data_IF_524075381196
#
_entry.id   IF_524075381196
#
_cell.length_a   1.000
_cell.length_b   1.000
_cell.length_c   1.000
_cell.angle_alpha   90.00
_cell.angle_beta   90.00
_cell.angle_gamma   90.00
#
_symmetry.space_group_name_H-M   'P 1'
#
loop_
_entity.id
_entity.type
_entity.pdbx_description
1 polymer ?
#
# COMPACT_ATOMS: atom_id res chain seq x y z
N UNK A 1 -16.10 1.76 -11.44
CA UNK A 1 -15.05 0.64 -11.00
C UNK A 1 -15.04 -0.26 -12.79
N UNK A 2 -13.68 -0.32 -12.77
CA UNK A 2 -13.23 -1.39 -14.17
C UNK A 2 -13.16 -2.56 -13.70
N UNK A 3 -13.91 -3.38 -14.00
CA UNK A 3 -14.03 -4.57 -13.34
C UNK A 3 -12.54 -5.52 -13.89
N UNK A 4 -12.05 -5.60 -15.07
CA UNK A 4 -10.64 -5.91 -15.21
C UNK A 4 -9.54 -5.60 -13.86
N UNK A 5 -9.31 -4.29 -13.71
CA UNK A 5 -8.62 -3.96 -12.88
C UNK A 5 -8.34 -4.52 -11.41
N UNK A 6 -9.76 -4.42 -10.91
CA UNK A 6 -9.90 -5.13 -9.72
C UNK A 6 -9.60 -6.66 -9.60
N UNK A 7 -9.91 -7.28 -10.94
CA UNK A 7 -9.05 -8.88 -11.02
C UNK A 7 -7.38 -8.84 -10.62
N UNK A 8 -6.75 -7.85 -11.37
CA UNK A 8 -5.85 -8.12 -11.58
C UNK A 8 -5.15 -7.29 -9.77
N UNK A 9 -5.64 -6.58 -9.32
CA UNK A 9 -5.18 -5.95 -7.83
C UNK A 9 -5.68 -7.52 -7.56
N UNK A 10 -6.75 -8.46 -7.78
CA UNK A 10 -6.82 -9.47 -6.47
C UNK A 10 -5.69 -10.75 -7.01
N UNK A 11 -5.05 -10.33 -8.55
CA UNK A 11 -4.22 -11.63 -8.79
C UNK A 11 -2.44 -10.70 -7.94
N UNK A 12 -2.64 -9.59 -7.92
CA UNK A 12 -0.93 -9.14 -7.44
C UNK A 12 -1.21 -9.66 -5.48
N UNK A 13 -2.04 -9.12 -4.87
CA UNK A 13 -2.56 -9.71 -3.58
C UNK A 13 -2.24 -11.04 -3.47
N UNK A 14 -2.77 -12.16 -4.41
CA UNK A 14 -2.49 -13.65 -4.65
C UNK A 14 -1.00 -13.88 -4.65
N UNK A 15 -0.51 -13.32 -5.54
CA UNK A 15 1.12 -13.19 -5.89
C UNK A 15 1.90 -12.92 -4.34
N UNK A 16 1.51 -11.98 -3.79
CA UNK A 16 2.42 -11.48 -2.63
C UNK A 16 1.88 -12.77 -1.51
N UNK A 17 0.87 -12.92 -1.45
CA UNK A 17 0.65 -13.76 -0.71
C UNK A 17 1.28 -15.15 -0.87
N UNK A 18 2.00 -15.48 -2.52
CA UNK A 18 2.64 -16.80 -2.48
C UNK A 18 3.55 -16.87 -2.17
N UNK A 19 4.40 -15.39 -2.48
CA UNK A 19 5.79 -15.13 -1.89
C UNK A 19 6.06 -15.35 -0.58
N UNK A 20 5.13 -14.66 0.21
CA UNK A 20 5.34 -14.72 1.56
C UNK A 20 5.13 -16.15 2.09
N UNK A 21 4.41 -16.82 1.85
CA UNK A 21 4.58 -18.42 1.90
C UNK A 21 5.68 -19.47 1.41
N UNK A 22 5.69 -18.53 -0.17
CA UNK A 22 7.15 -19.28 -0.19
C UNK A 22 8.77 -18.82 0.89
N UNK A 23 8.83 -18.18 1.34
CA UNK A 23 9.97 -17.40 1.91
C UNK A 23 9.94 -18.15 3.37
N UNK A 24 8.96 -18.63 4.48
CA UNK A 24 8.26 -19.38 5.48
C UNK A 24 8.89 -20.76 4.61
N UNK A 25 8.93 -21.03 3.65
CA UNK A 25 9.38 -22.49 3.17
C UNK A 25 8.38 -23.56 3.24
N UNK A 26 6.88 -22.90 2.44
CA UNK A 26 5.69 -23.43 2.60
C UNK A 26 5.64 -23.00 1.21
N UNK A 27 6.12 -23.98 0.12
CA UNK A 27 6.11 -24.07 -1.58
C UNK A 27 4.28 -24.98 -1.61
N UNK A 28 3.57 -24.31 -2.11
CA UNK A 28 2.49 -24.91 -2.87
C UNK A 28 2.34 -25.74 -3.92
N UNK A 29 3.67 -25.05 -4.48
CA UNK A 29 3.92 -26.33 -6.07
C UNK A 29 4.94 -26.54 -5.99
N UNK A 30 5.52 -27.98 -5.58
CA UNK A 30 6.87 -28.43 -5.79
C UNK A 30 7.51 -27.87 -7.08
N UNK A 31 8.91 -27.46 -6.76
CA UNK A 31 9.56 -26.93 -7.91
C UNK A 31 9.32 -25.42 -8.36
N UNK A 32 8.40 -24.25 -7.83
CA UNK A 32 7.63 -23.39 -7.71
C UNK A 32 8.26 -22.37 -6.59
N UNK A 33 9.55 -21.83 -6.75
CA UNK A 33 9.69 -20.97 -5.54
C UNK A 33 9.26 -19.37 -5.89
N UNK A 34 8.25 -18.69 -5.24
CA UNK A 34 8.65 -17.19 -5.18
C UNK A 34 9.27 -16.43 -4.45
N UNK A 35 10.14 -17.10 -3.56
CA UNK A 35 11.09 -16.30 -3.03
C UNK A 35 10.93 -14.93 -3.53
N UNK A 36 11.81 -15.05 -4.74
CA UNK A 36 12.61 -14.03 -5.95
C UNK A 36 11.85 -13.02 -6.70
N UNK A 37 10.70 -13.41 -6.11
CA UNK A 37 9.78 -12.23 -7.15
C UNK A 37 9.69 -10.81 -6.28
N UNK A 38 9.99 -10.88 -5.16
CA UNK A 38 10.22 -10.14 -3.95
C UNK A 38 9.42 -9.10 -4.14
N UNK A 39 9.85 -7.40 -4.44
CA UNK A 39 9.38 -6.42 -3.83
C UNK A 39 8.38 -6.07 -5.37
N UNK A 40 9.11 -6.52 -6.67
CA UNK A 40 7.99 -6.18 -7.84
C UNK A 40 6.51 -6.17 -7.74
N UNK A 41 5.46 -7.46 -7.12
CA UNK A 41 4.87 -7.44 -6.90
C UNK A 41 4.23 -6.64 -6.07
N UNK A 42 4.57 -6.20 -5.15
CA UNK A 42 4.04 -5.15 -4.20
C UNK A 42 4.11 -3.61 -5.00
N UNK A 43 5.08 -3.65 -6.12
CA UNK A 43 5.28 -2.58 -6.98
C UNK A 43 3.85 -2.47 -7.86
N UNK A 44 3.38 -3.52 -8.14
CA UNK A 44 2.14 -3.87 -8.87
C UNK A 44 1.33 -3.60 -8.37
N UNK A 45 0.84 -3.96 -7.17
CA UNK A 45 -0.46 -3.98 -6.45
C UNK A 45 -0.23 -1.65 -6.12
N UNK A 46 0.72 -1.33 -6.13
CA UNK A 46 0.72 0.28 -6.17
C UNK A 46 0.01 0.75 -6.66
N UNK A 47 0.98 0.30 -8.28
CA UNK A 47 0.83 0.80 -9.25
C UNK A 47 -0.95 1.07 -9.66
N UNK A 48 -1.21 -0.45 -9.67
CA UNK A 48 -2.89 -0.65 -10.41
C UNK A 48 -3.82 -0.01 -8.87
N UNK A 49 -3.15 0.15 -7.62
CA UNK A 49 -4.18 1.58 -6.94
C UNK A 49 -4.25 2.77 -7.22
N UNK A 50 -2.55 3.11 -7.26
CA UNK A 50 -2.26 4.84 -7.16
C UNK A 50 -3.25 4.98 -8.68
N UNK A 51 -3.17 3.93 -9.80
CA UNK A 51 -4.19 4.07 -11.38
C UNK A 51 -5.36 4.27 -10.85
N UNK A 52 -6.44 3.33 -10.37
CA UNK A 52 -8.00 3.11 -10.06
C UNK A 52 -8.21 4.49 -9.28
N UNK A 53 -7.22 5.00 -7.81
CA UNK A 53 -7.58 5.55 -6.92
C UNK A 53 -7.68 7.24 -7.33
N UNK A 54 -6.94 7.85 -8.58
CA UNK A 54 -6.21 8.55 -9.30
C UNK A 54 -7.74 8.88 -10.61
N UNK A 55 -8.21 7.94 -11.24
CA UNK A 55 -8.75 7.81 -11.63
C UNK A 55 -10.81 7.71 -11.03
N UNK A 56 -10.75 7.56 -10.06
CA UNK A 56 -11.79 7.63 -9.16
C UNK A 56 -12.05 9.16 -8.57
N UNK A 57 -10.99 9.80 -8.24
CA UNK A 57 -10.75 11.04 -7.79
C UNK A 57 -11.17 12.08 -9.24
N UNK A 58 -10.60 12.06 -10.19
CA UNK A 58 -10.81 12.59 -11.47
C UNK A 58 -12.06 12.94 -12.03
N UNK A 59 -12.60 11.49 -11.89
CA UNK A 59 -14.40 11.29 -11.87
C UNK A 59 -14.88 11.69 -10.84
N UNK A 60 -14.84 12.49 -9.71
CA UNK A 60 -15.69 12.72 -8.55
C UNK A 60 -15.91 14.09 -9.09
N UNK A 61 -17.52 14.17 -8.91
CA UNK A 61 -17.84 15.36 -9.06
C UNK A 61 -17.77 16.28 -7.85
N UNK A 62 -17.89 15.81 -6.60
CA UNK A 62 -17.25 16.63 -5.83
C UNK A 62 -15.48 16.68 -4.76
N UNK A 63 -14.71 16.85 -5.70
CA UNK A 63 -13.53 16.90 -5.89
C UNK A 63 -12.67 18.20 -5.37
N UNK A 64 -13.68 19.02 -5.76
CA UNK A 64 -13.18 20.37 -5.35
C UNK A 64 -13.53 20.66 -3.60
N UNK A 65 -13.97 20.07 -3.57
CA UNK A 65 -14.91 20.02 -1.55
C UNK A 65 -13.49 19.75 -0.91
N UNK A 66 -13.41 19.76 0.30
CA UNK A 66 -12.25 19.82 1.23
C UNK A 66 -12.72 18.93 1.86
N UNK A 67 -14.30 18.95 1.94
CA UNK A 67 -15.07 17.61 2.77
C UNK A 67 -14.89 16.32 2.13
N UNK A 68 -15.42 16.54 0.98
CA UNK A 68 -14.75 15.05 -0.21
C UNK A 68 -12.98 14.68 0.01
N UNK A 69 -12.52 15.38 0.74
CA UNK A 69 -10.92 14.59 0.66
C UNK A 69 -10.68 14.59 2.16
N UNK A 70 -11.22 14.84 2.87
CA UNK A 70 -11.34 14.56 4.54
C UNK A 70 -11.96 13.17 4.74
N UNK A 71 -13.27 12.98 4.02
CA UNK A 71 -13.97 12.12 4.05
C UNK A 71 -12.99 10.74 3.50
N UNK A 72 -12.51 11.14 2.56
CA UNK A 72 -11.47 10.42 1.40
C UNK A 72 -10.55 9.75 2.61
N UNK A 73 -9.52 10.47 3.03
CA UNK A 73 -8.47 10.43 4.25
C UNK A 73 -9.00 9.04 5.34
N UNK A 74 -10.62 9.85 5.93
CA UNK A 74 -10.92 9.13 6.87
C UNK A 74 -11.19 7.49 6.51
N UNK A 75 -11.91 6.95 5.22
CA UNK A 75 -12.28 6.20 5.07
C UNK A 75 -10.77 4.85 4.58
N UNK A 76 -9.87 5.56 4.41
CA UNK A 76 -8.76 5.58 3.90
C UNK A 76 -7.63 5.03 5.73
N UNK A 77 -7.90 5.19 6.17
CA UNK A 77 -7.53 5.33 7.61
C UNK A 77 -7.83 4.39 8.52
N UNK A 78 -9.66 4.26 8.29
CA UNK A 78 -10.83 2.99 9.15
C UNK A 78 -10.22 2.21 8.32
N UNK A 79 -9.53 2.14 7.12
CA UNK A 79 -9.58 0.66 6.62
C UNK A 79 -8.38 0.14 6.74
N UNK A 80 -7.05 0.43 6.58
CA UNK A 80 -6.22 -0.17 6.91
C UNK A 80 -5.43 -0.17 8.72
N UNK A 81 -5.68 1.41 9.19
CA UNK A 81 -4.40 1.26 9.87
C UNK A 81 -5.53 0.49 11.35
N UNK A 82 -6.76 0.37 11.75
CA UNK A 82 -7.22 -0.60 12.84
C UNK A 82 -6.72 -1.78 12.85
N UNK A 83 -5.97 -2.58 11.34
CA UNK A 83 -5.69 -3.77 11.35
C UNK A 83 -4.01 -3.96 11.85
N UNK A 84 -3.45 -2.70 10.48
CA UNK A 84 -2.15 -2.14 11.09
C UNK A 84 -1.70 -2.48 12.23
N UNK A 85 -2.18 -1.96 13.10
CA UNK A 85 -2.31 -1.35 14.92
C UNK A 85 -1.94 -2.64 15.44
N UNK A 86 -3.30 -3.38 15.06
CA UNK A 86 -3.33 -5.07 15.80
C UNK A 86 -2.00 -5.92 15.54
N UNK A 87 -1.96 -5.70 14.14
CA UNK A 87 -0.52 -6.56 13.70
C UNK A 87 0.53 -5.95 14.06
N UNK A 88 1.14 -4.94 14.29
CA UNK A 88 2.14 -4.40 15.29
C UNK A 88 2.17 -4.63 16.90
N UNK A 89 1.20 -4.63 17.60
CA UNK A 89 0.88 -4.67 18.84
C UNK A 89 1.18 -6.47 18.76
N UNK A 90 0.85 -7.46 17.83
CA UNK A 90 0.80 -8.79 17.74
C UNK A 90 2.28 -9.15 17.39
N UNK A 91 3.32 -8.34 16.45
CA UNK A 91 4.52 -8.58 16.14
C UNK A 91 5.15 -8.56 17.41
N UNK A 92 5.13 -7.23 18.51
CA UNK A 92 6.05 -6.94 19.64
C UNK A 92 5.59 -8.12 20.39
N UNK A 93 4.48 -8.35 20.73
CA UNK A 93 4.07 -9.92 21.59
C UNK A 93 4.99 -11.34 20.87
N UNK A 94 4.96 -11.24 19.73
CA UNK A 94 5.85 -12.25 18.98
C UNK A 94 6.89 -12.44 19.35
N UNK A 95 7.55 -11.20 19.25
CA UNK A 95 8.95 -11.38 18.80
C UNK A 95 9.13 -11.01 20.72
N UNK A 96 8.87 -11.09 21.69
CA UNK A 96 8.63 -11.69 22.81
C UNK A 96 9.29 -13.24 23.11
N UNK A 97 8.22 -13.96 22.67
CA UNK A 97 7.65 -15.22 22.75
C UNK A 97 8.98 -15.91 21.59
N UNK A 98 8.78 -15.95 20.69
CA UNK A 98 9.09 -16.36 19.12
C UNK A 98 9.82 -15.29 18.27
N UNK A 99 11.27 -15.23 18.84
CA UNK A 99 11.77 -14.31 17.83
C UNK A 99 12.35 -14.94 16.54
N UNK A 100 12.30 -14.20 16.16
CA UNK A 100 12.36 -14.95 14.06
C UNK A 100 11.70 -15.24 13.44
N UNK A 101 10.39 -15.53 13.92
CA UNK A 101 9.09 -15.15 13.50
C UNK A 101 8.25 -14.11 13.01
N UNK A 102 8.36 -12.76 13.46
CA UNK A 102 7.71 -11.57 13.53
C UNK A 102 8.36 -10.50 12.59
N UNK A 103 8.27 -9.59 12.30
CA UNK A 103 9.25 -8.41 12.09
C UNK A 103 9.77 -7.92 13.32
N UNK A 104 10.99 -7.58 13.66
CA UNK A 104 11.40 -7.20 14.68
C UNK A 104 11.15 -6.12 15.08
N UNK A 105 10.09 -5.79 16.36
CA UNK A 105 9.66 -4.88 16.95
C UNK A 105 9.80 -5.39 18.24
N UNK A 106 11.04 -4.83 18.92
CA UNK A 106 11.78 -5.06 19.93
C UNK A 106 10.98 -4.11 21.58
N UNK A 107 10.99 -2.73 21.15
CA UNK A 107 11.29 -2.26 22.14
C UNK A 107 9.66 -1.04 21.83
N UNK A 108 9.09 -0.45 23.03
CA UNK A 108 8.10 1.02 22.88
C UNK A 108 8.35 1.71 21.90
N UNK A 109 9.92 2.01 21.76
CA UNK A 109 9.94 3.02 20.65
C UNK A 109 9.52 3.00 18.99
N UNK A 110 9.93 1.22 18.97
CA UNK A 110 9.44 0.97 17.79
C UNK A 110 8.40 0.86 17.43
N UNK A 111 7.40 0.30 18.27
CA UNK A 111 6.10 0.80 18.03
C UNK A 111 5.59 2.25 18.01
N UNK A 112 6.15 2.80 18.86
CA UNK A 112 5.46 4.45 18.30
C UNK A 112 6.37 4.71 16.74
N UNK A 113 7.60 4.21 16.20
CA UNK A 113 8.10 4.59 14.91
C UNK A 113 6.99 4.24 13.89
N UNK A 114 6.02 2.58 14.33
CA UNK A 114 5.79 1.97 13.75
C UNK A 114 4.37 2.82 13.56
N UNK A 115 3.66 3.38 14.57
CA UNK A 115 2.23 3.70 14.84
C UNK A 115 2.49 5.20 14.09
N UNK A 116 3.25 5.54 13.97
CA UNK A 116 3.49 7.12 13.51
C UNK A 116 4.21 7.38 11.86
N UNK A 117 4.04 5.89 11.46
CA UNK A 117 4.55 5.69 10.18
C UNK A 117 6.08 5.79 9.76
N UNK A 118 6.53 6.44 10.35
CA UNK A 118 8.45 6.87 10.71
C UNK A 118 9.38 5.38 10.25
N UNK A 119 8.49 4.08 10.65
CA UNK A 119 9.56 3.23 10.30
C UNK A 119 8.65 1.60 9.32
N UNK A 120 8.85 1.12 8.61
CA UNK A 120 8.83 0.14 8.36
C UNK A 120 9.23 -1.04 7.81
N UNK A 121 9.63 -1.72 8.98
CA UNK A 121 10.54 -3.42 8.77
C UNK A 121 9.87 -4.08 8.72
N UNK A 122 10.68 -5.25 7.57
CA UNK A 122 9.84 -6.52 7.06
C UNK A 122 8.60 -6.41 5.97
N UNK A 123 7.57 -6.56 6.30
CA UNK A 123 6.49 -6.56 5.96
C UNK A 123 5.44 -5.09 5.64
N UNK A 124 6.13 -4.27 6.96
CA UNK A 124 5.15 -3.16 7.44
C UNK A 124 5.85 -1.87 6.07
N UNK A 125 6.81 -2.11 5.77
CA UNK A 125 7.16 -1.12 4.57
C UNK A 125 6.43 -0.57 3.62
N UNK A 126 5.55 -1.27 3.17
CA UNK A 126 4.11 -0.91 2.56
C UNK A 126 3.47 -0.21 2.73
N UNK A 127 3.31 0.02 4.11
CA UNK A 127 1.72 0.73 4.63
C UNK A 127 2.45 1.98 4.61
N UNK A 128 4.07 2.69 5.34
CA UNK A 128 4.28 3.89 4.76
C UNK A 128 4.12 4.58 3.40
N UNK A 129 4.26 3.58 2.69
CA UNK A 129 4.47 4.32 1.21
C UNK A 129 2.51 4.79 0.81
N UNK A 130 1.86 3.47 0.93
CA UNK A 130 0.39 3.63 0.94
C UNK A 130 -0.11 5.36 1.23
N UNK A 131 0.28 5.45 2.57
CA UNK A 131 -0.33 6.47 3.20
C UNK A 131 0.37 7.98 2.70
N UNK A 132 1.61 7.46 2.55
CA UNK A 132 2.17 8.87 1.78
C UNK A 132 1.42 9.45 0.19
N UNK A 133 1.59 8.30 -0.39
CA UNK A 133 0.56 8.13 -1.81
C UNK A 133 -1.32 8.25 -1.13
N UNK A 134 -1.92 8.27 -0.56
CA UNK A 134 -3.12 8.92 0.13
C UNK A 134 -2.96 10.19 0.43
N UNK A 135 -1.88 10.63 0.55
CA UNK A 135 -1.66 12.33 1.61
C UNK A 135 -1.21 13.09 0.01
N UNK A 136 -0.61 12.86 -0.91
CA UNK A 136 -0.43 13.08 -2.26
C UNK A 136 -1.26 12.85 -3.05
N UNK A 137 -2.29 12.09 -3.39
CA UNK A 137 -3.45 12.36 -4.03
C UNK A 137 -4.42 13.18 -4.64
N UNK A 138 -4.46 14.32 -3.54
CA UNK A 138 -5.17 15.22 -3.32
C UNK A 138 -4.15 16.59 -4.16
N UNK A 139 -3.22 16.70 -3.94
CA UNK A 139 -2.26 17.21 -5.03
C UNK A 139 -2.57 17.01 -6.35
N UNK A 140 -1.53 15.55 -6.61
CA UNK A 140 -1.82 14.68 -8.05
C UNK A 140 -2.86 15.18 -8.38
N UNK A 141 -4.17 15.26 -8.20
CA UNK A 141 -5.28 15.39 -8.79
C UNK A 141 -5.82 16.93 -8.95
N UNK A 142 -5.21 17.68 -7.98
CA UNK A 142 -5.35 18.80 -8.56
C UNK A 142 -4.46 19.71 -9.30
N UNK A 143 -3.44 19.28 -9.58
CA UNK A 143 -2.06 19.45 -10.82
C UNK A 143 -3.15 18.91 -12.03
N UNK A 144 -3.45 17.74 -12.50
CA UNK A 144 -4.01 16.91 -12.90
C UNK A 144 -5.12 17.60 -13.71
N UNK A 145 -6.12 17.90 -13.00
CA UNK A 145 -6.88 18.78 -13.42
C UNK A 145 -6.69 19.89 -14.10
N UNK A 146 -5.50 20.99 -13.23
CA UNK A 146 -5.19 22.14 -13.71
C UNK A 146 -4.53 22.20 -15.24
N UNK A 147 -4.24 20.90 -15.37
CA UNK A 147 -2.88 20.84 -16.70
C UNK A 147 -4.41 20.05 -17.51
N UNK A 148 -5.23 20.50 -18.27
CA UNK A 148 -6.40 19.82 -19.27
C UNK A 148 -5.29 18.95 -20.00
N UNK A 149 -4.54 18.90 -20.80
CA UNK A 149 -3.88 18.21 -21.40
C UNK A 149 -2.98 16.54 -20.87
N UNK A 150 -3.19 16.30 -19.37
CA UNK A 150 -2.55 15.57 -18.71
C UNK A 150 -3.40 14.28 -18.10
N UNK A 151 -4.98 14.51 -18.95
CA UNK A 151 -6.21 13.78 -18.53
C UNK A 151 -5.76 12.14 -18.35
N UNK A 152 -5.38 11.96 -20.08
CA UNK A 152 -4.55 10.19 -19.99
C UNK A 152 -3.41 9.81 -19.35
N UNK A 153 -2.45 10.55 -19.40
CA UNK A 153 -1.01 10.53 -18.41
C UNK A 153 -0.93 10.53 -16.92
N UNK A 154 -1.80 11.36 -16.53
CA UNK A 154 -1.63 11.73 -15.10
C UNK A 154 -1.53 10.38 -14.22
N UNK A 155 -2.85 9.28 -14.39
CA UNK A 155 -2.55 8.03 -13.83
C UNK A 155 -1.16 7.63 -13.95
N UNK A 156 -0.93 7.39 -14.78
CA UNK A 156 0.54 6.68 -15.33
C UNK A 156 1.79 7.67 -14.21
N UNK A 157 1.62 8.95 -14.29
CA UNK A 157 2.73 9.37 -13.54
C UNK A 157 2.50 9.41 -12.00
N UNK A 158 1.20 9.39 -11.61
CA UNK A 158 0.83 8.95 -10.13
C UNK A 158 1.26 7.45 -9.69
N UNK A 159 1.27 6.75 -10.24
CA UNK A 159 1.72 5.19 -10.44
C UNK A 159 3.39 5.42 -10.44
N UNK A 160 3.97 6.06 -10.78
CA UNK A 160 5.49 6.79 -11.20
C UNK A 160 5.67 7.64 -9.92
N UNK A 161 5.23 8.18 -9.34
CA UNK A 161 5.38 8.86 -8.19
C UNK A 161 5.43 7.66 -6.27
N UNK A 162 4.32 7.00 -6.71
CA UNK A 162 4.19 5.72 -5.78
C UNK A 162 5.15 5.32 -6.04
N UNK A 163 5.88 4.55 -6.84
CA UNK A 163 6.91 4.18 -7.24
C UNK A 163 8.47 4.59 -6.20
N UNK A 164 8.49 5.96 -7.10
CA UNK A 164 9.75 6.24 -6.61
C UNK A 164 9.57 7.08 -5.17
N UNK A 165 8.36 6.72 -4.24
CA UNK A 165 8.54 7.50 -2.92
C UNK A 165 8.96 6.07 -1.80
N UNK A 166 8.61 4.64 -2.78
CA UNK A 166 8.52 3.23 -2.22
C UNK A 166 9.80 2.96 -2.06
N UNK A 167 10.94 3.58 -2.75
CA UNK A 167 12.70 3.36 -2.74
C UNK A 167 13.28 4.66 -2.03
#
# INVERSE_FOLDING_TARGET
TIKPLDGLRGLAVLLVLLSHMSLVGMNLLPGLDFSGIGKARVYLFFVLSAFLLTWQALEADQRSSPFYWLGYGLRRLCRIYPLYLVAVFASFGLTQYAPGYAPNINTPSDIFQHLTLQAGEGIYWAIPVEFTYYLLLPLVTLVMVGCSRIHITGPFIAAGLTIYAAF
#
